data_IF_664575546776
#
_entry.id   IF_664575546776
#
_cell.length_a   1.000
_cell.length_b   1.000
_cell.length_c   1.000
_cell.angle_alpha   90.00
_cell.angle_beta   90.00
_cell.angle_gamma   90.00
#
_symmetry.space_group_name_H-M   'P 1'
#
loop_
_entity.id
_entity.type
_entity.pdbx_description
1 polymer ?
#
# COMPACT_ATOMS: atom_id res chain seq x y z
N UNK A 1 11.02 -26.90 17.58
CA UNK A 1 12.05 -25.66 16.97
C UNK A 1 12.05 -25.85 15.14
N UNK A 2 11.69 -26.65 14.50
CA UNK A 2 11.66 -26.73 12.51
C UNK A 2 10.48 -26.15 12.51
N UNK A 3 9.09 -26.99 13.40
CA UNK A 3 7.62 -26.88 12.60
C UNK A 3 7.14 -25.34 13.06
N UNK A 4 7.86 -24.60 13.82
CA UNK A 4 7.52 -23.26 13.93
C UNK A 4 7.99 -21.98 12.99
N UNK A 5 9.61 -22.50 12.79
CA UNK A 5 10.31 -21.95 11.92
C UNK A 5 9.55 -21.94 10.86
N UNK A 6 9.44 -23.07 10.02
CA UNK A 6 8.77 -22.85 8.72
C UNK A 6 7.18 -22.31 8.54
N UNK A 7 6.33 -23.01 10.00
CA UNK A 7 4.72 -21.95 9.81
C UNK A 7 5.14 -20.47 9.92
N UNK A 8 6.47 -19.73 10.56
CA UNK A 8 6.64 -18.28 10.93
C UNK A 8 6.79 -17.87 9.14
N UNK A 9 7.47 -18.68 8.52
CA UNK A 9 8.18 -18.18 6.98
C UNK A 9 6.59 -18.69 5.87
N UNK A 10 5.91 -19.47 6.14
CA UNK A 10 4.79 -19.68 5.59
C UNK A 10 3.68 -18.61 5.79
N UNK A 11 3.17 -18.11 7.28
CA UNK A 11 2.39 -17.03 7.11
C UNK A 11 3.29 -15.45 6.53
N UNK A 12 5.08 -15.70 6.68
CA UNK A 12 5.30 -14.08 6.41
C UNK A 12 5.14 -14.27 4.64
N UNK A 13 5.07 -15.29 4.14
CA UNK A 13 5.06 -15.67 2.14
C UNK A 13 3.45 -15.10 1.92
N UNK A 14 2.71 -15.43 2.77
CA UNK A 14 0.82 -15.87 2.67
C UNK A 14 0.94 -14.01 3.26
N UNK A 15 1.19 -13.52 4.06
CA UNK A 15 0.99 -12.00 4.19
C UNK A 15 1.62 -11.21 3.16
N UNK A 16 2.88 -11.68 2.28
CA UNK A 16 3.57 -10.53 1.22
C UNK A 16 2.82 -11.09 -0.03
N UNK A 17 1.88 -12.27 0.05
CA UNK A 17 1.21 -12.43 -1.26
C UNK A 17 -0.08 -11.19 -1.26
N UNK A 18 -0.22 -10.80 -0.35
CA UNK A 18 -1.25 -9.65 -0.61
C UNK A 18 -0.41 -8.35 -0.39
N UNK A 19 0.45 -8.36 0.01
CA UNK A 19 1.14 -7.03 -0.05
C UNK A 19 1.71 -6.77 -1.82
N UNK A 20 2.45 -7.62 -1.87
CA UNK A 20 2.70 -7.18 -3.59
C UNK A 20 1.97 -6.72 -4.69
N UNK A 21 0.57 -6.75 -4.45
CA UNK A 21 -0.27 -6.20 -5.42
C UNK A 21 -0.33 -4.27 -4.68
N UNK A 22 -0.59 -4.07 -3.28
CA UNK A 22 -1.02 -2.77 -2.87
C UNK A 22 -0.32 -1.91 -3.80
N UNK A 23 0.85 -1.47 -4.52
CA UNK A 23 1.24 -0.75 -4.91
C UNK A 23 0.34 -0.30 -6.40
N UNK A 24 0.39 -1.35 -7.07
CA UNK A 24 -0.48 -1.40 -8.62
C UNK A 24 -1.84 -1.45 -8.31
N UNK A 25 -2.73 -2.03 -7.06
CA UNK A 25 -3.51 -1.86 -6.60
C UNK A 25 -4.13 -0.25 -6.18
N UNK A 26 -3.36 0.29 -5.41
CA UNK A 26 -3.70 1.87 -5.00
C UNK A 26 -3.46 2.62 -6.16
N UNK A 27 -2.32 2.66 -7.16
CA UNK A 27 -2.57 3.38 -8.16
C UNK A 27 -3.26 3.59 -8.99
N UNK A 28 -3.78 1.92 -9.60
CA UNK A 28 -4.80 1.85 -10.24
C UNK A 28 -6.00 2.42 -10.06
N UNK A 29 -6.26 2.65 -8.27
CA UNK A 29 -7.60 3.50 -7.70
C UNK A 29 -7.74 4.79 -7.95
N UNK A 30 -6.15 5.79 -6.99
CA UNK A 30 -5.93 6.69 -7.89
C UNK A 30 -6.17 6.85 -8.87
N UNK A 31 -5.71 6.26 -10.21
CA UNK A 31 -5.96 6.99 -11.54
C UNK A 31 -7.64 6.80 -11.94
N UNK A 32 -8.27 5.84 -11.27
CA UNK A 32 -10.14 6.09 -11.63
C UNK A 32 -10.46 6.78 -11.22
N UNK A 33 -9.57 7.09 -9.78
CA UNK A 33 -10.54 8.46 -8.91
C UNK A 33 -10.18 9.92 -9.85
N UNK A 34 -9.20 10.20 -10.53
CA UNK A 34 -8.62 11.09 -11.60
C UNK A 34 -9.15 11.03 -12.99
N UNK A 35 -10.27 9.79 -13.23
CA UNK A 35 -10.37 9.37 -14.41
C UNK A 35 -9.16 9.36 -15.60
N UNK A 36 -7.93 8.89 -15.15
CA UNK A 36 -7.04 8.94 -16.18
C UNK A 36 -6.07 7.86 -16.51
N UNK A 37 -7.48 6.27 -16.53
CA UNK A 37 -6.76 5.32 -16.47
C UNK A 37 -6.43 4.96 -18.00
N UNK A 38 -7.29 5.03 -19.01
CA UNK A 38 -7.08 5.07 -20.51
C UNK A 38 -5.46 6.06 -20.75
N UNK A 39 -5.32 7.12 -20.29
CA UNK A 39 -3.98 7.27 -21.13
C UNK A 39 -2.90 7.09 -19.92
N UNK A 40 -2.94 5.98 -18.98
CA UNK A 40 -1.80 5.67 -18.13
C UNK A 40 -1.62 3.56 -18.12
N UNK A 41 -2.94 3.38 -18.18
CA UNK A 41 -3.22 1.75 -18.20
C UNK A 41 -1.79 0.80 -18.47
N UNK A 42 -0.87 1.23 -19.40
CA UNK A 42 0.33 0.61 -19.41
C UNK A 42 1.19 0.49 -17.75
N UNK A 43 1.06 1.42 -17.19
CA UNK A 43 1.85 1.86 -15.71
C UNK A 43 0.70 0.31 -14.99
N UNK A 44 -0.41 0.32 -15.37
CA UNK A 44 -1.09 -0.52 -14.27
C UNK A 44 -0.97 -2.10 -15.18
N UNK A 45 -1.07 -2.36 -16.34
CA UNK A 45 -0.68 -3.75 -16.95
C UNK A 45 0.63 -3.92 -16.27
N UNK A 46 1.58 -3.12 -16.36
CA UNK A 46 3.09 -3.20 -16.04
C UNK A 46 3.28 -3.65 -14.80
N UNK A 47 2.54 -2.84 -13.53
CA UNK A 47 2.59 -3.04 -12.21
C UNK A 47 1.83 -4.36 -11.75
N UNK A 48 0.79 -4.91 -12.25
CA UNK A 48 0.26 -6.13 -12.51
C UNK A 48 1.23 -7.17 -13.01
N UNK A 49 1.69 -7.07 -13.94
CA UNK A 49 2.94 -7.87 -14.52
C UNK A 49 4.00 -8.33 -13.63
N UNK A 50 4.29 -7.14 -13.08
CA UNK A 50 5.75 -7.22 -11.75
C UNK A 50 4.66 -7.64 -10.62
N UNK A 51 3.48 -7.84 -10.41
CA UNK A 51 3.18 -8.07 -9.00
C UNK A 51 3.43 -9.90 -9.40
N UNK A 52 2.36 -10.20 -10.38
CA UNK A 52 2.61 -11.61 -10.54
C UNK A 52 3.90 -12.16 -10.64
N UNK A 53 5.09 -11.79 -11.42
CA UNK A 53 6.02 -11.70 -11.14
C UNK A 53 6.86 -12.17 -9.63
N UNK A 54 6.60 -11.22 -8.72
CA UNK A 54 6.95 -10.75 -7.19
C UNK A 54 6.26 -12.38 -6.98
N UNK A 55 4.88 -12.37 -6.88
CA UNK A 55 4.12 -13.56 -6.32
C UNK A 55 4.62 -14.72 -6.38
N UNK A 56 5.53 -15.06 -7.60
CA UNK A 56 5.57 -16.19 -8.16
C UNK A 56 6.87 -16.61 -6.93
N UNK A 57 7.84 -15.46 -7.50
CA UNK A 57 9.39 -15.46 -6.47
C UNK A 57 9.10 -15.63 -4.63
N UNK A 58 7.85 -15.37 -4.72
CA UNK A 58 7.76 -14.54 -3.29
C UNK A 58 7.99 -16.51 -2.23
N UNK A 59 7.68 -17.37 -3.51
CA UNK A 59 7.66 -18.63 -2.46
C UNK A 59 9.32 -19.22 -2.10
N UNK A 60 9.77 -18.16 -2.88
CA UNK A 60 11.20 -19.03 -3.38
C UNK A 60 11.82 -18.41 -2.14
N UNK A 61 13.28 -18.51 -1.90
CA UNK A 61 14.25 -18.13 -1.30
C UNK A 61 14.97 -16.53 -1.71
N UNK A 62 14.52 -16.27 -2.89
CA UNK A 62 15.05 -15.14 -3.69
C UNK A 62 14.02 -13.43 -3.23
N UNK A 63 13.02 -13.97 -2.64
CA UNK A 63 11.97 -13.06 -2.10
C UNK A 63 12.26 -12.82 -0.91
N UNK A 64 11.16 -14.10 0.05
CA UNK A 64 11.79 -13.86 1.33
C UNK A 64 12.79 -15.20 1.38
N UNK A 65 14.18 -14.93 2.13
CA UNK A 65 15.39 -15.76 2.15
C UNK A 65 14.74 -16.48 3.20
N UNK A 66 14.66 -16.10 4.74
CA UNK A 66 14.29 -16.62 5.78
C UNK A 66 13.67 -15.84 6.62
N UNK A 67 13.16 -16.43 7.92
CA UNK A 67 12.77 -16.07 8.69
C UNK A 67 13.68 -16.34 10.05
N UNK A 68 14.39 -14.94 11.21
CA UNK A 68 15.52 -15.20 12.06
C UNK A 68 14.73 -14.07 13.02
N UNK A 69 15.67 -14.59 14.12
CA UNK A 69 15.01 -13.89 15.88
C UNK A 69 15.58 -11.92 15.17
N UNK A 70 14.78 -11.15 15.26
CA UNK A 70 15.51 -9.50 15.38
C UNK A 70 14.75 -8.81 16.54
N UNK A 71 15.13 -8.59 17.78
CA UNK A 71 15.12 -8.13 18.88
C UNK A 71 14.01 -9.17 20.02
N UNK A 72 13.25 -8.27 19.86
CA UNK A 72 11.91 -8.96 21.11
C UNK A 72 10.94 -9.87 20.06
N UNK A 73 11.08 -9.96 18.18
CA UNK A 73 10.72 -10.58 17.61
C UNK A 73 11.42 -12.20 17.54
N UNK A 74 10.79 -13.14 17.78
CA UNK A 74 11.44 -14.62 17.31
C UNK A 74 11.40 -14.83 16.30
N UNK A 75 10.83 -14.46 14.98
CA UNK A 75 10.91 -14.34 13.45
C UNK A 75 10.20 -13.66 12.91
N UNK A 76 11.11 -12.07 12.29
CA UNK A 76 11.40 -11.44 11.41
C UNK A 76 11.80 -12.14 10.15
N UNK A 77 11.32 -11.78 9.30
CA UNK A 77 11.26 -12.00 7.16
C UNK A 77 12.67 -11.01 7.46
N UNK A 78 13.58 -11.91 6.44
CA UNK A 78 15.10 -11.62 5.59
C UNK A 78 14.82 -11.22 4.06
N UNK A 79 14.84 -9.74 3.81
CA UNK A 79 14.80 -10.06 2.37
C UNK A 79 15.97 -11.07 1.61
N UNK A 80 15.15 -11.74 0.65
CA UNK A 80 16.24 -11.91 -0.59
C UNK A 80 16.60 -10.73 -1.67
N UNK A 81 17.38 -11.28 -2.54
CA UNK A 81 17.72 -10.15 -3.82
C UNK A 81 16.52 -9.63 -4.55
N UNK A 82 15.49 -10.06 -4.67
CA UNK A 82 14.30 -10.09 -5.80
C UNK A 82 13.57 -8.65 -5.33
N UNK A 83 13.60 -9.61 -3.50
CA UNK A 83 12.76 -8.19 -2.57
C UNK A 83 13.47 -6.89 -2.70
N UNK A 84 14.62 -7.04 -3.18
CA UNK A 84 15.04 -4.86 -3.45
C UNK A 84 14.50 -4.53 -4.59
N UNK A 85 14.39 -5.26 -5.18
CA UNK A 85 13.66 -4.81 -6.72
C UNK A 85 12.21 -4.53 -6.47
N UNK A 86 11.65 -5.07 -5.42
CA UNK A 86 10.27 -5.46 -5.46
C UNK A 86 9.88 -3.79 -4.66
N UNK A 87 10.58 -3.50 -3.45
CA UNK A 87 11.20 -2.70 -2.94
C UNK A 87 10.98 -1.17 -3.43
N UNK A 88 12.11 -0.97 -4.22
CA UNK A 88 11.80 -0.04 -5.09
C UNK A 88 10.78 0.37 -5.87
N UNK A 89 10.36 -1.04 -6.63
CA UNK A 89 9.33 -0.82 -7.66
C UNK A 89 7.77 -0.28 -6.19
N UNK A 90 7.82 -0.47 -5.68
CA UNK A 90 7.14 -0.06 -4.49
C UNK A 90 6.95 0.99 -4.24
N UNK A 91 7.80 1.34 -3.78
CA UNK A 91 8.50 2.81 -3.44
C UNK A 91 7.70 3.97 -4.58
N UNK A 92 8.19 3.59 -5.59
CA UNK A 92 7.65 4.34 -7.04
C UNK A 92 6.66 4.65 -7.05
N UNK A 93 5.83 3.68 -7.36
CA UNK A 93 4.29 3.54 -7.38
C UNK A 93 3.54 4.15 -6.20
N UNK A 94 3.86 4.12 -4.75
CA UNK A 94 3.80 4.97 -3.83
C UNK A 94 3.62 6.72 -4.11
N UNK A 95 4.76 6.30 -4.18
CA UNK A 95 5.18 7.94 -4.54
C UNK A 95 4.32 8.83 -5.83
N UNK A 96 4.53 7.97 -6.66
CA UNK A 96 3.99 8.38 -7.58
C UNK A 96 2.21 8.70 -7.92
N UNK A 97 1.35 7.54 -7.12
CA UNK A 97 0.09 7.64 -6.95
C UNK A 97 0.00 8.43 -5.92
N UNK A 98 0.61 9.12 -4.95
CA UNK A 98 0.29 9.94 -3.86
C UNK A 98 0.43 11.53 -4.63
N UNK A 99 1.75 11.66 -5.47
CA UNK A 99 1.90 12.82 -6.06
C UNK A 99 0.68 13.15 -7.34
N UNK A 100 0.58 12.46 -8.00
CA UNK A 100 -1.07 12.28 -8.63
C UNK A 100 -2.24 12.59 -7.84
N UNK A 101 -2.58 11.85 -6.62
CA UNK A 101 -3.61 12.66 -5.79
C UNK A 101 -3.28 13.79 -5.30
N UNK A 102 -1.73 14.86 -5.23
CA UNK A 102 -2.26 15.95 -4.84
C UNK A 102 -2.11 17.15 -6.01
N UNK A 103 -1.60 16.61 -7.44
CA UNK A 103 -2.17 17.01 -8.61
C UNK A 103 -3.67 17.19 -8.49
N UNK A 104 -4.31 15.87 -8.21
CA UNK A 104 -5.71 16.24 -8.77
C UNK A 104 -6.58 16.91 -7.45
N UNK A 105 -5.94 17.15 -6.65
CA UNK A 105 -6.42 18.22 -5.46
C UNK A 105 -5.94 20.02 -5.83
N UNK A 106 -4.88 19.91 -6.51
CA UNK A 106 -4.82 21.24 -6.94
C UNK A 106 -5.58 21.75 -8.14
N UNK A 107 -6.27 21.04 -8.68
CA UNK A 107 -7.27 21.23 -9.99
C UNK A 107 -8.77 21.16 -9.73
N UNK A 108 -8.94 20.85 -8.51
CA UNK A 108 -10.34 20.71 -7.62
C UNK A 108 -10.57 21.93 -7.21
N UNK A 109 -11.75 22.18 -6.87
CA UNK A 109 -12.70 23.03 -5.93
C UNK A 109 -13.26 22.49 -4.91
N UNK A 110 -13.60 23.36 -3.70
CA UNK A 110 -14.67 22.80 -3.05
C UNK A 110 -14.27 22.01 -2.44
N UNK A 111 -15.63 21.07 -1.94
CA UNK A 111 -15.36 19.43 -1.59
C UNK A 111 -14.58 18.33 -2.17
N UNK A 112 -14.80 18.49 -3.75
CA UNK A 112 -13.24 17.68 -4.13
C UNK A 112 -12.40 18.13 -3.68
N UNK A 113 -11.68 19.17 -3.62
CA UNK A 113 -10.27 19.39 -3.78
C UNK A 113 -10.19 19.20 -2.33
N UNK A 114 -10.81 19.10 -0.90
CA UNK A 114 -10.50 18.79 0.30
C UNK A 114 -10.56 17.42 0.38
N UNK A 115 -11.55 16.51 -0.35
CA UNK A 115 -11.41 15.00 -0.35
C UNK A 115 -10.01 14.41 -1.05
N UNK A 116 -9.44 15.45 -2.55
CA UNK A 116 -8.28 14.52 -2.50
C UNK A 116 -7.21 15.13 -2.05
N UNK A 117 -7.29 16.34 -1.22
CA UNK A 117 -6.05 16.24 0.04
C UNK A 117 -6.43 15.34 0.89
N UNK A 118 -7.12 14.98 1.37
CA UNK A 118 -7.50 14.11 2.83
C UNK A 118 -6.94 12.69 2.43
N UNK A 119 -7.04 12.38 0.83
CA UNK A 119 -6.69 11.09 0.57
C UNK A 119 -5.07 11.40 0.55
N UNK A 120 -4.85 12.27 0.27
CA UNK A 120 -3.09 12.47 -0.34
C UNK A 120 -2.36 12.29 1.17
N UNK A 121 -2.81 13.29 2.24
CA UNK A 121 -2.47 13.12 3.54
C UNK A 121 -2.70 11.72 4.10
N UNK A 122 -3.78 10.81 3.91
CA UNK A 122 -3.87 9.64 4.59
C UNK A 122 -3.01 9.09 3.40
N UNK A 123 -2.99 8.91 2.35
CA UNK A 123 -1.65 8.14 2.08
C UNK A 123 -0.70 8.45 1.92
N UNK A 124 0.17 9.52 2.58
CA UNK A 124 1.57 10.17 2.96
C UNK A 124 1.58 9.40 4.19
N UNK A 125 0.43 9.17 5.20
CA UNK A 125 0.74 8.69 6.69
C UNK A 125 0.63 7.34 6.51
N UNK A 126 -0.07 6.45 5.72
CA UNK A 126 -0.07 4.91 5.74
C UNK A 126 1.14 4.77 4.86
N UNK A 127 1.88 5.62 4.10
CA UNK A 127 2.62 4.74 3.43
C UNK A 127 4.04 5.15 3.96
N UNK A 128 4.40 6.12 4.62
CA UNK A 128 5.37 6.29 5.91
C UNK A 128 5.60 5.50 7.07
N UNK A 129 3.80 5.06 7.88
CA UNK A 129 3.90 4.19 8.66
C UNK A 129 4.19 2.56 8.39
N UNK A 130 3.76 2.23 6.90
CA UNK A 130 4.31 1.09 6.08
C UNK A 130 5.70 1.02 6.25
N UNK A 131 6.22 1.39 5.37
CA UNK A 131 7.76 2.05 5.52
C UNK A 131 8.44 1.76 6.19
N UNK A 132 8.43 2.16 7.67
CA UNK A 132 8.52 1.88 9.17
C UNK A 132 9.00 0.66 9.37
N UNK A 133 8.29 -0.43 8.57
CA UNK A 133 8.59 -1.49 8.85
C UNK A 133 10.21 -2.50 8.31
N UNK A 134 9.88 -1.79 6.84
CA UNK A 134 10.99 -2.02 5.91
C UNK A 134 12.71 -2.42 6.49
N UNK A 135 13.21 -0.93 7.33
CA UNK A 135 14.30 -1.13 8.35
C UNK A 135 14.81 -2.53 9.11
N UNK A 136 13.14 -2.74 9.80
CA UNK A 136 13.95 -4.13 10.54
C UNK A 136 13.99 -5.35 9.46
N UNK A 137 13.67 -5.65 8.58
CA UNK A 137 14.00 -6.61 7.38
C UNK A 137 15.58 -6.68 7.27
N UNK A 138 16.32 -5.24 7.38
CA UNK A 138 17.89 -4.71 7.46
C UNK A 138 17.91 -5.05 8.72
N UNK A 139 17.79 -5.29 10.09
CA UNK A 139 18.57 -5.25 11.31
C UNK A 139 18.93 -3.92 11.59
N UNK A 140 17.75 -2.97 10.88
CA UNK A 140 17.73 -1.28 11.39
C UNK A 140 17.04 -1.46 12.93
N UNK A 141 17.65 -1.03 13.50
CA UNK A 141 16.83 -1.07 14.97
C UNK A 141 15.98 0.54 14.86
N UNK A 142 14.95 0.60 14.06
CA UNK A 142 13.89 1.22 13.81
C UNK A 142 12.28 0.37 14.19
N UNK A 143 12.03 0.96 15.45
CA UNK A 143 10.83 -0.32 15.84
C UNK A 143 9.55 0.07 14.92
N UNK A 144 9.16 -0.87 14.51
CA UNK A 144 7.82 -1.05 13.11
C UNK A 144 6.84 -0.49 14.11
N UNK A 145 6.37 0.81 14.82
CA UNK A 145 5.56 1.19 15.25
C UNK A 145 4.46 1.71 14.39
N UNK A 146 4.57 2.46 13.40
CA UNK A 146 4.07 3.11 12.35
C UNK A 146 3.01 1.86 11.78
N UNK A 147 2.70 0.50 11.73
CA UNK A 147 1.45 0.14 11.65
C UNK A 147 0.88 0.49 12.55
N UNK A 148 0.73 1.45 13.73
CA UNK A 148 -0.36 1.87 13.67
C UNK A 148 -0.86 3.06 13.27
N UNK A 149 0.15 3.79 12.41
CA UNK A 149 -0.31 4.56 11.69
C UNK A 149 -1.27 4.19 10.49
N UNK A 150 -0.94 3.12 9.77
CA UNK A 150 -2.12 2.33 8.89
C UNK A 150 -3.35 2.29 9.46
N UNK A 151 -3.50 2.31 10.63
CA UNK A 151 -5.19 2.13 11.69
C UNK A 151 -5.69 3.88 11.10
N UNK A 152 -4.63 4.55 11.54
CA UNK A 152 -5.02 6.31 11.51
C UNK A 152 -5.56 6.08 10.11
N UNK A 153 -4.82 5.94 9.42
CA UNK A 153 -5.37 5.81 8.05
C UNK A 153 -6.37 5.35 7.16
N UNK A 154 -6.61 3.45 7.81
CA UNK A 154 -8.08 3.38 7.49
C UNK A 154 -8.82 3.90 7.82
N UNK A 155 -8.93 4.33 9.39
CA UNK A 155 -10.32 5.33 10.07
C UNK A 155 -10.12 6.53 9.17
N UNK A 156 -9.18 7.39 8.48
CA UNK A 156 -9.23 8.57 7.46
C UNK A 156 -10.36 7.93 6.52
N UNK A 157 -9.43 6.75 6.01
CA UNK A 157 -10.41 6.18 4.73
C UNK A 157 -11.92 5.95 4.87
N UNK A 158 -12.06 5.96 5.43
CA UNK A 158 -13.23 5.39 6.05
C UNK A 158 -14.21 6.41 6.36
N UNK A 159 -14.03 7.24 6.71
CA UNK A 159 -14.39 8.37 7.95
C UNK A 159 -14.76 9.15 6.20
N UNK A 160 -13.74 9.32 4.82
CA UNK A 160 -14.11 10.24 4.02
C UNK A 160 -15.08 9.30 3.05
N UNK A 161 -14.89 8.10 3.00
CA UNK A 161 -15.90 7.32 2.17
C UNK A 161 -16.88 7.77 2.52
N UNK A 162 -17.28 7.39 3.95
CA UNK A 162 -18.99 7.70 5.02
C UNK A 162 -19.17 9.11 4.73
N UNK A 163 -18.45 9.70 5.02
CA UNK A 163 -18.90 11.19 4.67
C UNK A 163 -19.11 11.75 3.22
N UNK A 164 -18.59 11.55 2.23
CA UNK A 164 -18.89 12.23 1.19
C UNK A 164 -19.88 11.13 0.50
N UNK A 165 -19.79 9.63 0.88
CA UNK A 165 -20.94 8.86 0.09
C UNK A 165 -22.19 9.24 0.99
N UNK A 166 -22.43 9.47 2.36
CA UNK A 166 -23.97 10.51 2.40
C UNK A 166 -24.38 11.61 1.76
N UNK A 167 -23.29 12.94 1.74
CA UNK A 167 -23.98 13.48 1.10
C UNK A 167 -24.03 13.36 -1.10
N UNK A 168 -23.35 12.80 -0.97
CA UNK A 168 -23.94 11.50 -2.80
C UNK A 168 -25.45 10.85 -2.47
N UNK A 169 -25.97 10.52 -1.55
CA UNK A 169 -27.07 9.94 -1.40
C UNK A 169 -28.04 10.95 -0.88
N UNK A 170 -27.82 12.10 -0.35
CA UNK A 170 -28.64 13.32 -0.11
C UNK A 170 -28.96 13.87 -1.56
N UNK A 171 -27.96 14.18 -1.92
CA UNK A 171 -27.95 14.88 -3.56
C UNK A 171 -29.18 14.11 -4.69
N UNK A 172 -29.23 12.64 -4.47
CA UNK A 172 -29.83 11.51 -5.02
C UNK A 172 -31.46 11.44 -4.66
N UNK A 173 -31.51 11.35 -3.41
CA UNK A 173 -32.95 11.24 -2.86
C UNK A 173 -33.61 12.75 -3.36
N UNK A 174 -32.81 13.86 -2.87
CA UNK A 174 -33.58 15.59 -3.63
C UNK A 174 -33.71 15.23 -5.07
N UNK A 175 -33.32 14.93 -6.08
CA UNK A 175 -33.36 14.86 -7.38
C UNK A 175 -34.24 13.49 -8.06
N UNK A 176 -34.91 13.07 -6.73
CA UNK A 176 -35.59 11.56 -7.15
C UNK A 176 -37.27 12.17 -6.86
N UNK A 177 -37.21 13.75 -6.03
CA UNK A 177 -38.40 13.89 -5.82
C UNK A 177 -38.79 14.84 -6.58
#
# INVERSE_FOLDING_TARGET
ISSSHDLALFFVRFLMSGAIFLPVAYLWHVLTLLEQVQGKIWLVRLGWGAGIFFFCMNFTSYFVADVHPVHDFPFWPQPGPVFHVYLIGFTLYAIYGTWLLYQGARTKTGTERSRFYLLTIGSVIAYFGGMTSFPFWYEIDIPPNGTILMTVYTSVVAYALLRYRLLDLGTAVERGI
#
